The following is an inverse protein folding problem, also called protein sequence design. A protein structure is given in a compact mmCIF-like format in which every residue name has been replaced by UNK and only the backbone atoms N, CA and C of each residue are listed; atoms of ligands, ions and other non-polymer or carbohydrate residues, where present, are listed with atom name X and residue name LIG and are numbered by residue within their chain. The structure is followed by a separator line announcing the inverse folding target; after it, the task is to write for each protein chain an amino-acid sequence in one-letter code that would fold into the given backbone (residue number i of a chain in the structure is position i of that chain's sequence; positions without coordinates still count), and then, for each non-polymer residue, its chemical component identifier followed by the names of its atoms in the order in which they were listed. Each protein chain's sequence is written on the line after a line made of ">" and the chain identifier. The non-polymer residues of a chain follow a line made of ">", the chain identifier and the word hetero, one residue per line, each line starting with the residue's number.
data_IF_379176467366
#
_entry.id   IF_379176467366
#
_cell.length_a   1.000
_cell.length_b   1.000
_cell.length_c   1.000
_cell.angle_alpha   90.00
_cell.angle_beta   90.00
_cell.angle_gamma   90.00
#
_symmetry.space_group_name_H-M   'P 1'
#
loop_
_entity.id
_entity.type
_entity.pdbx_description
1 polymer ?
#
# COMPACT_ATOMS: atom_id res chain seq x y z
N UNK A 1 16.10 1.86 2.49
CA UNK A 1 15.61 0.85 1.65
C UNK A 1 14.63 1.13 0.18
N UNK A 2 14.57 0.53 -0.79
CA UNK A 2 14.05 0.94 -1.97
C UNK A 2 12.22 0.95 -2.28
N UNK A 3 12.20 0.31 -1.66
CA UNK A 3 10.67 -0.24 -1.32
C UNK A 3 9.73 0.33 0.09
N UNK A 4 10.39 0.48 1.20
CA UNK A 4 9.87 0.60 2.55
C UNK A 4 10.22 1.98 2.38
N UNK A 5 9.47 2.95 3.20
CA UNK A 5 9.93 4.24 3.68
C UNK A 5 9.29 4.19 5.22
N UNK A 6 9.88 4.74 6.37
CA UNK A 6 9.20 4.82 7.56
C UNK A 6 8.41 6.33 7.59
N UNK A 7 7.43 6.40 8.47
CA UNK A 7 6.04 7.01 8.64
C UNK A 7 6.86 8.84 9.34
N UNK A 8 8.31 8.81 9.72
CA UNK A 8 8.98 9.91 10.16
C UNK A 8 9.56 10.18 8.70
N UNK A 9 9.78 9.68 7.92
CA UNK A 9 10.23 10.56 6.71
C UNK A 9 9.71 10.99 5.45
N UNK A 10 7.30 10.80 5.81
CA UNK A 10 7.13 11.42 4.73
C UNK A 10 6.13 12.19 5.20
N UNK A 11 5.41 12.85 4.45
CA UNK A 11 4.88 13.53 4.54
C UNK A 11 3.40 14.04 3.81
N UNK A 12 2.45 14.93 3.08
CA UNK A 12 1.68 15.33 2.89
C UNK A 12 2.41 15.83 0.99
N UNK A 13 3.63 16.08 0.98
CA UNK A 13 4.19 16.13 -0.58
C UNK A 13 4.36 14.51 -1.16
N UNK A 14 4.29 13.31 -0.04
CA UNK A 14 4.48 12.09 -0.88
C UNK A 14 3.25 11.22 -1.12
N UNK A 15 2.27 11.89 -1.06
CA UNK A 15 0.71 10.96 -1.68
C UNK A 15 0.99 10.10 -2.58
N UNK A 16 1.65 10.53 -3.52
CA UNK A 16 1.83 9.66 -4.90
C UNK A 16 2.67 8.41 -4.57
N UNK A 17 3.52 8.22 -3.57
CA UNK A 17 3.96 7.78 -3.47
C UNK A 17 3.60 6.57 -2.22
N UNK A 18 3.02 7.21 -1.37
CA UNK A 18 2.77 6.50 -0.32
C UNK A 18 1.01 6.48 0.12
N UNK A 19 0.56 7.17 -0.85
CA UNK A 19 -1.32 7.25 -0.63
C UNK A 19 -1.53 8.29 0.39
N UNK A 20 -2.67 8.95 0.50
CA UNK A 20 -3.15 9.85 1.23
C UNK A 20 -2.71 9.74 3.01
N UNK A 21 -3.32 8.57 3.17
CA UNK A 21 -3.43 7.93 4.92
C UNK A 21 -2.43 8.06 5.58
N UNK A 22 -1.29 7.39 4.34
CA UNK A 22 -0.17 7.35 4.95
C UNK A 22 1.09 8.84 5.08
N UNK A 23 0.87 9.43 3.99
CA UNK A 23 1.17 10.78 3.81
C UNK A 23 0.63 11.72 5.09
N UNK A 24 -0.55 11.58 5.51
CA UNK A 24 -1.43 12.45 6.37
C UNK A 24 -0.50 11.30 7.72
N UNK A 25 -0.62 10.59 8.33
CA UNK A 25 0.62 10.23 9.51
C UNK A 25 1.45 10.46 9.53
N UNK A 26 2.50 10.24 8.45
CA UNK A 26 3.69 10.97 8.59
C UNK A 26 3.89 12.27 9.17
N UNK A 27 2.89 13.26 8.65
CA UNK A 27 2.80 14.58 8.83
C UNK A 27 2.56 14.59 10.21
N UNK A 28 1.46 13.87 10.75
CA UNK A 28 1.03 14.02 12.32
C UNK A 28 2.20 13.45 13.26
N UNK A 29 3.14 12.69 13.21
CA UNK A 29 4.19 12.06 13.44
C UNK A 29 4.72 13.10 13.71
N UNK A 30 5.56 13.74 12.39
CA UNK A 30 6.78 14.76 12.68
C UNK A 30 6.05 16.52 13.12
N UNK A 31 4.71 16.02 12.88
CA UNK A 31 4.02 17.78 13.73
C UNK A 31 3.99 17.40 14.99
N UNK A 32 3.25 16.55 15.84
CA UNK A 32 2.43 16.20 16.77
C UNK A 32 3.60 15.53 18.27
N UNK A 33 4.52 14.52 17.64
CA UNK A 33 5.38 13.98 18.44
C UNK A 33 6.29 14.76 19.10
N UNK A 34 6.56 16.23 18.34
CA UNK A 34 7.38 17.23 19.36
C UNK A 34 6.48 18.43 20.65
N UNK A 35 5.16 18.13 20.20
CA UNK A 35 4.29 18.30 21.47
C UNK A 35 4.07 17.58 22.28
N UNK A 36 4.75 15.91 22.28
CA UNK A 36 4.40 15.04 23.50
C UNK A 36 3.50 14.36 23.22
N UNK A 37 2.97 14.33 21.65
CA UNK A 37 1.35 13.53 21.35
C UNK A 37 2.23 12.13 21.35
N UNK A 38 1.77 10.93 21.92
CA UNK A 38 2.41 9.88 21.53
C UNK A 38 1.27 9.19 20.52
N UNK A 39 2.05 9.04 18.96
CA UNK A 39 1.92 8.77 17.91
C UNK A 39 2.46 7.04 17.60
N UNK A 40 1.66 5.89 17.26
CA UNK A 40 2.05 4.68 16.93
C UNK A 40 2.85 4.99 15.30
N UNK A 41 4.39 4.25 15.82
CA UNK A 41 5.04 4.81 14.32
C UNK A 41 4.74 3.37 13.69
N UNK A 42 5.32 3.25 12.55
CA UNK A 42 5.13 1.64 11.53
C UNK A 42 6.22 2.35 10.70
N UNK A 43 6.00 0.74 9.09
CA UNK A 43 6.76 1.50 7.84
C UNK A 43 5.70 1.47 6.68
N UNK A 44 6.13 2.03 5.53
CA UNK A 44 5.06 1.98 4.24
C UNK A 44 5.32 1.24 3.40
N UNK A 45 4.95 -0.05 3.48
CA UNK A 45 5.25 -0.41 1.72
C UNK A 45 4.81 0.34 0.24
N UNK A 46 5.49 0.89 -0.05
CA UNK A 46 5.00 2.02 -1.23
C UNK A 46 4.39 1.78 -2.02
N UNK A 47 4.09 2.65 -3.39
CA UNK A 47 3.44 2.38 -4.46
C UNK A 47 4.21 1.97 -5.45
N UNK A 48 5.65 2.16 -5.45
CA UNK A 48 7.11 1.74 -6.29
C UNK A 48 7.22 0.33 -5.98
N UNK A 49 6.73 -0.50 -5.08
CA UNK A 49 6.84 -2.01 -4.47
C UNK A 49 5.27 -2.38 -4.86
N UNK A 50 4.33 -2.08 -4.96
CA UNK A 50 2.90 -2.63 -5.71
C UNK A 50 3.49 -2.95 -7.58
N UNK A 51 4.36 -1.57 -8.24
CA UNK A 51 4.87 -1.81 -9.60
C UNK A 51 5.97 -2.61 -9.38
N UNK A 52 6.57 -2.92 -8.74
CA UNK A 52 7.71 -4.01 -8.65
C UNK A 52 7.18 -5.51 -8.72
N UNK A 53 6.05 -5.62 -7.21
CA UNK A 53 5.44 -7.14 -7.97
C UNK A 53 4.69 -7.22 -9.00
N UNK A 54 4.15 -6.47 -9.86
CA UNK A 54 3.39 -6.50 -11.18
C UNK A 54 4.59 -6.52 -12.15
N UNK A 55 5.15 -6.31 -12.14
CA UNK A 55 6.68 -6.70 -13.30
C UNK A 55 7.45 -7.76 -13.15
N UNK A 56 7.89 -7.94 -11.84
CA UNK A 56 8.54 -9.24 -11.89
C UNK A 56 7.44 -10.57 -11.54
N UNK A 57 6.19 -10.39 -11.39
CA UNK A 57 5.48 -11.77 -11.68
C UNK A 57 4.56 -11.21 -13.16
N UNK A 58 5.17 -10.65 -14.06
CA UNK A 58 4.55 -10.33 -15.76
C UNK A 58 3.14 -10.23 -15.80
N UNK A 59 2.70 -9.48 -14.30
CA UNK A 59 0.93 -9.17 -14.52
C UNK A 59 0.75 -8.18 -15.02
N UNK A 60 1.33 -6.95 -15.71
CA UNK A 60 0.81 -5.60 -16.15
C UNK A 60 0.49 -6.75 -17.80
N UNK A 61 0.89 -7.25 -18.72
CA UNK A 61 0.36 -7.46 -19.91
C UNK A 61 -1.03 -8.35 -19.39
N UNK A 62 -1.16 -9.38 -18.69
CA UNK A 62 -2.13 -10.04 -18.06
C UNK A 62 -3.14 -8.65 -17.69
N UNK A 63 -3.18 -8.02 -16.96
CA UNK A 63 -4.01 -7.31 -16.35
C UNK A 63 -4.85 -6.33 -17.72
N UNK A 64 -3.84 -5.76 -18.45
CA UNK A 64 -4.00 -4.78 -19.28
C UNK A 64 -4.98 -5.97 -20.39
N UNK A 65 -4.83 -7.05 -20.99
CA UNK A 65 -5.53 -7.57 -21.69
C UNK A 65 -6.79 -7.97 -21.02
N UNK A 66 -7.26 -8.40 -19.56
CA UNK A 66 -8.29 -7.83 -19.06
C UNK A 66 -9.20 -7.11 -18.93
N UNK A 67 -8.39 -5.73 -18.86
CA UNK A 67 -9.20 -4.73 -18.76
C UNK A 67 -9.74 -4.32 -20.29
N UNK A 68 -9.12 -4.55 -20.95
CA UNK A 68 -9.30 -4.60 -22.79
C UNK A 68 -10.86 -5.19 -23.09
N UNK A 69 -11.21 -6.59 -22.38
CA UNK A 69 -12.20 -7.31 -22.55
C UNK A 69 -13.80 -6.72 -22.08
N UNK A 70 -13.66 -5.59 -21.25
CA UNK A 70 -14.27 -4.77 -19.86
C UNK A 70 -15.26 -3.92 -21.05
N UNK A 71 -16.92 -4.99 -21.30
CA UNK A 71 -17.87 -4.12 -21.54
C UNK A 71 -18.40 -3.10 -20.40
N UNK A 72 -18.50 -1.71 -20.42
CA UNK A 72 -18.48 -0.59 -18.66
C UNK A 72 -20.45 -1.14 -18.96
N UNK A 73 -21.08 -1.71 -20.00
CA UNK A 73 -22.58 -1.75 -19.71
C UNK A 73 -22.84 -3.18 -19.01
N UNK A 74 -21.68 -4.03 -18.80
CA UNK A 74 -22.28 -5.39 -18.07
C UNK A 74 -21.56 -5.39 -17.03
N UNK A 75 -22.06 -5.36 -16.00
CA UNK A 75 -21.97 -5.20 -14.66
C UNK A 75 -21.57 -6.51 -13.89
N UNK A 76 -21.67 -7.66 -14.92
CA UNK A 76 -21.45 -9.09 -14.13
C UNK A 76 -19.85 -9.24 -14.60
N UNK A 77 -19.58 -8.64 -15.96
CA UNK A 77 -18.62 -9.13 -16.73
C UNK A 77 -17.78 -8.59 -16.01
N UNK A 78 -18.11 -6.98 -15.92
CA UNK A 78 -16.92 -6.36 -14.47
C UNK A 78 -16.55 -6.55 -13.45
N UNK A 79 -17.87 -7.64 -12.63
CA UNK A 79 -17.65 -8.26 -11.09
C UNK A 79 -16.24 -9.27 -11.31
N UNK A 80 -16.53 -9.79 -12.58
CA UNK A 80 -15.59 -10.77 -12.77
C UNK A 80 -14.73 -10.59 -13.38
N UNK A 81 -14.11 -9.60 -14.21
CA UNK A 81 -12.71 -9.33 -14.42
C UNK A 81 -12.35 -8.55 -13.67
N UNK A 82 -12.69 -7.92 -12.63
CA UNK A 82 -11.98 -7.32 -11.25
C UNK A 82 -12.13 -8.48 -10.05
N UNK A 83 -12.74 -9.31 -10.26
CA UNK A 83 -11.76 -10.79 -9.24
C UNK A 83 -11.62 -11.62 -9.76
N UNK A 84 -11.16 -11.64 -11.38
CA UNK A 84 -9.63 -12.23 -11.85
C UNK A 84 -8.83 -11.28 -11.81
N UNK A 85 -8.07 -10.30 -11.80
CA UNK A 85 -7.29 -9.16 -11.60
C UNK A 85 -7.05 -9.33 -10.31
N UNK A 86 -8.17 -9.33 -8.89
CA UNK A 86 -7.25 -9.28 -7.43
C UNK A 86 -7.01 -10.59 -7.45
N UNK A 87 -7.19 -11.62 -7.99
CA UNK A 87 -7.12 -13.01 -7.76
C UNK A 87 -5.62 -13.24 -8.54
N UNK A 88 -5.22 -12.89 -9.13
CA UNK A 88 -3.71 -13.31 -9.74
C UNK A 88 -2.67 -12.44 -9.07
N UNK A 89 -3.19 -11.18 -8.37
CA UNK A 89 -2.39 -9.60 -7.92
C UNK A 89 -2.14 -10.72 -6.77
N UNK A 90 -2.87 -10.93 -5.75
CA UNK A 90 -3.17 -11.97 -4.32
C UNK A 90 -2.61 -13.27 -4.44
N UNK A 91 -2.57 -14.23 -5.65
CA UNK A 91 -1.82 -15.47 -5.49
C UNK A 91 -0.69 -15.20 -6.31
N UNK A 92 -0.30 -14.31 -6.86
CA UNK A 92 1.48 -14.59 -6.86
C UNK A 92 2.15 -14.04 -6.29
N UNK A 93 3.75 -14.95 -6.07
CA UNK A 93 4.84 -14.21 -5.00
C UNK A 93 4.93 -13.12 -5.06
N UNK A 94 5.36 -12.61 -3.33
CA UNK A 94 6.24 -11.22 -3.56
C UNK A 94 7.79 -11.55 -4.04
N UNK A 95 8.20 -10.73 -4.36
CA UNK A 95 9.68 -10.52 -4.76
C UNK A 95 10.48 -10.79 -3.59
N UNK A 96 11.66 -11.44 -3.55
CA UNK A 96 12.50 -12.07 -2.72
C UNK A 96 13.02 -10.73 -2.04
N UNK A 97 13.24 -9.63 -2.64
CA UNK A 97 14.08 -7.90 -2.21
C UNK A 97 12.79 -7.70 -1.97
N UNK A 98 11.65 -7.31 -2.03
CA UNK A 98 10.91 -6.43 -1.28
C UNK A 98 10.67 -7.66 0.12
N UNK A 99 10.09 -8.91 0.17
CA UNK A 99 9.95 -9.53 1.45
C UNK A 99 11.34 -9.58 2.45
N UNK A 100 12.71 -8.76 1.92
CA UNK A 100 14.15 -8.94 2.55
C UNK A 100 13.65 -7.70 3.35
N UNK A 101 13.16 -6.72 2.74
CA UNK A 101 13.03 -5.17 2.90
C UNK A 101 12.13 -5.55 4.39
N UNK A 102 11.04 -6.18 3.82
CA UNK A 102 9.31 -5.80 5.04
C UNK A 102 10.30 -6.50 6.05
N UNK A 103 10.88 -7.86 6.03
CA UNK A 103 11.51 -8.19 6.87
C UNK A 103 12.32 -7.81 7.85
N UNK A 104 13.52 -6.61 7.00
CA UNK A 104 14.27 -5.89 8.42
C UNK A 104 13.29 -4.79 8.74
N UNK A 105 12.19 -4.03 8.27
CA UNK A 105 11.72 -3.04 8.42
C UNK A 105 10.76 -3.80 9.44
N UNK A 106 10.20 -4.89 10.08
CA UNK A 106 9.36 -5.30 10.63
C UNK A 106 10.59 -6.13 11.90
N UNK A 107 11.64 -6.31 11.99
CA UNK A 107 12.85 -6.15 12.96
C UNK A 107 12.91 -5.03 13.68
N UNK A 108 13.31 -3.53 12.87
CA UNK A 108 13.14 -2.83 13.54
C UNK A 108 12.11 -2.18 14.48
N UNK A 109 10.83 -2.70 14.03
CA UNK A 109 9.86 -2.58 14.88
C UNK A 109 10.12 -3.29 16.03
N UNK A 110 10.49 -4.56 16.31
CA UNK A 110 10.56 -5.78 17.51
C UNK A 110 11.24 -4.94 17.65
N UNK A 111 12.50 -4.12 17.72
CA UNK A 111 13.54 -3.54 18.79
C UNK A 111 12.61 -2.70 19.31
N UNK A 112 11.63 -1.86 18.81
CA UNK A 112 11.35 -0.33 19.30
C UNK A 112 9.89 -0.69 20.32
N UNK A 113 9.39 -1.72 19.66
CA UNK A 113 8.16 -2.51 20.73
C UNK A 113 8.26 -3.26 21.35
N UNK A 114 8.72 -4.36 21.12
CA UNK A 114 9.44 -5.71 21.56
C UNK A 114 9.45 -6.66 20.63
N UNK A 115 9.91 -7.52 21.29
CA UNK A 115 9.43 -8.89 20.23
C UNK A 115 8.18 -9.62 20.09
N UNK A 116 7.55 -10.00 18.69
CA UNK A 116 6.18 -9.84 18.31
C UNK A 116 5.21 -8.71 18.49
N UNK A 117 5.43 -7.80 18.13
CA UNK A 117 4.36 -6.40 18.18
C UNK A 117 3.37 -6.92 17.50
N UNK A 118 2.66 -6.61 17.97
CA UNK A 118 1.22 -6.90 17.29
C UNK A 118 1.29 -5.23 16.14
N UNK A 119 0.71 -5.59 14.91
CA UNK A 119 0.63 -4.43 14.00
C UNK A 119 -0.90 -4.37 13.64
N UNK A 120 -1.55 -3.29 13.07
CA UNK A 120 -2.29 -3.14 11.99
C UNK A 120 -1.97 -2.89 10.64
N UNK A 121 -2.21 -3.82 9.94
CA UNK A 121 -1.93 -3.96 8.30
C UNK A 121 -2.97 -3.20 7.65
N UNK A 122 -2.90 -1.61 7.27
CA UNK A 122 -3.54 -1.03 6.35
C UNK A 122 -3.49 -0.84 5.29
N UNK A 123 -4.42 -0.92 4.19
CA UNK A 123 -4.33 -0.08 2.56
C UNK A 123 -4.69 1.14 2.70
N UNK A 124 -3.60 1.69 1.90
CA UNK A 124 -3.51 3.15 1.29
C UNK A 124 -3.29 3.15 -0.16
N UNK A 125 -4.10 4.06 -0.92
CA UNK A 125 -4.06 4.54 -1.84
C UNK A 125 -3.75 5.61 -2.17
N UNK A 126 -2.78 5.94 -3.43
CA UNK A 126 -2.47 7.05 -3.89
C UNK A 126 -3.29 8.28 -4.52
N UNK A 127 -4.77 7.19 -4.64
CA UNK A 127 -5.89 8.24 -5.68
C UNK A 127 -7.34 8.17 -4.60
N UNK A 128 -6.96 7.79 -3.25
CA UNK A 128 -8.26 7.65 -2.89
C UNK A 128 -9.42 9.11 -2.52
N UNK A 129 -8.65 10.14 -2.43
CA UNK A 129 -9.25 11.60 -2.23
C UNK A 129 -8.90 12.12 -3.30
N UNK A 130 -9.36 11.45 -4.77
CA UNK A 130 -8.95 12.90 -5.94
C UNK A 130 -10.62 13.95 -6.08
N UNK A 131 -10.28 14.67 -6.25
CA UNK A 131 -11.59 15.67 -5.99
C UNK A 131 -12.51 15.63 -7.31
N UNK A 132 -12.21 14.48 -8.22
CA UNK A 132 -13.55 13.98 -8.74
C UNK A 132 -13.93 12.46 -8.55
N UNK A 133 -13.29 12.30 -7.21
CA UNK A 133 -13.83 10.83 -7.53
C UNK A 133 -13.28 10.14 -6.09
N UNK A 134 -14.34 9.84 -4.88
CA UNK A 134 -13.98 9.40 -3.86
C UNK A 134 -14.26 7.35 -3.66
N UNK A 135 -13.03 7.41 -3.18
CA UNK A 135 -12.74 5.62 -3.09
C UNK A 135 -13.11 5.21 -1.17
N UNK A 136 -13.86 5.99 -0.42
CA UNK A 136 -14.05 6.03 0.75
C UNK A 136 -14.72 4.70 1.07
N UNK A 137 -14.22 3.80 1.92
CA UNK A 137 -14.86 2.65 2.48
C UNK A 137 -14.50 1.57 1.80
N UNK A 138 -13.64 1.71 0.79
CA UNK A 138 -13.40 0.43 -0.06
C UNK A 138 -12.05 -0.59 -0.18
N UNK A 139 -11.22 0.07 1.32
CA UNK A 139 -10.20 0.25 2.05
C UNK A 139 -10.24 -1.21 3.26
N UNK A 140 -9.24 -2.22 3.20
CA UNK A 140 -9.25 -2.94 4.33
C UNK A 140 -8.45 -2.59 5.43
N UNK A 141 -8.60 -2.84 6.55
CA UNK A 141 -7.47 -3.32 7.38
C UNK A 141 -7.61 -4.75 8.00
N UNK A 142 -6.06 -5.26 8.66
CA UNK A 142 -6.12 -6.24 9.13
C UNK A 142 -5.15 -6.04 10.62
#
# INVERSE_FOLDING_TARGET
>A
MKFISLFEEVGIGDIAKVGGKNASLGEMIQKLTPLGLSIPSGFIITADSFLHHLKENKLEEKIKSLLEKLNKEDLRAFAHIGHEIRSIIRTAPLPNDLVEEIKIAYKNMEEKYGEWCDVAVRSSATAEDLPEASFAGQQETF
#
